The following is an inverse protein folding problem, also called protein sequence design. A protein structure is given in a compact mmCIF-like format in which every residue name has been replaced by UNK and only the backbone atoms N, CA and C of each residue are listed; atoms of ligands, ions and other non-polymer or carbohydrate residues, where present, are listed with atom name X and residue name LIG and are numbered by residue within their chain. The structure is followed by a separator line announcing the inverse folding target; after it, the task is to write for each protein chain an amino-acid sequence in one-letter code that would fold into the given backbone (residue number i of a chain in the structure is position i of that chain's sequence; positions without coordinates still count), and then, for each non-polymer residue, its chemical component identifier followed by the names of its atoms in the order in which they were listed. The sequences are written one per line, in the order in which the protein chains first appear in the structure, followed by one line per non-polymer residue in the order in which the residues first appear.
data_IF_667250011240
#
_entry.id   IF_667250011240
#
_cell.length_a   1.000
_cell.length_b   1.000
_cell.length_c   1.000
_cell.angle_alpha   90.00
_cell.angle_beta   90.00
_cell.angle_gamma   90.00
#
_symmetry.space_group_name_H-M   'P 1'
#
loop_
_entity.id
_entity.type
_entity.pdbx_description
1 polymer ?
#
# COMPACT_ATOMS: atom_id res chain seq x y z
N UNK A 1 -19.80 16.31 -15.42
CA UNK A 1 -19.38 17.14 -14.76
C UNK A 1 -19.37 16.36 -12.90
N UNK A 2 -18.21 15.54 -12.35
CA UNK A 2 -18.03 15.47 -11.63
C UNK A 2 -18.10 16.13 -10.24
N UNK A 3 -19.44 15.94 -9.06
CA UNK A 3 -19.50 16.26 -8.25
C UNK A 3 -18.77 16.81 -6.88
N UNK A 4 -17.65 17.88 -7.46
CA UNK A 4 -16.24 17.96 -6.48
C UNK A 4 -16.35 18.28 -4.83
N UNK A 5 -17.59 19.26 -4.50
CA UNK A 5 -17.80 19.01 -3.43
C UNK A 5 -18.22 18.34 -2.80
N UNK A 6 -19.16 17.17 -3.02
CA UNK A 6 -19.11 15.95 -2.33
C UNK A 6 -17.57 15.62 -1.47
N UNK A 7 -16.84 15.22 -2.50
CA UNK A 7 -15.61 14.23 -2.14
C UNK A 7 -14.95 15.15 -1.11
N UNK A 8 -14.81 16.41 -1.20
CA UNK A 8 -14.09 16.97 -0.65
C UNK A 8 -14.46 17.31 0.92
N UNK A 9 -16.10 17.41 0.98
CA UNK A 9 -16.32 17.26 1.90
C UNK A 9 -16.76 15.84 3.07
N UNK A 10 -16.79 15.04 2.03
CA UNK A 10 -16.78 13.24 2.79
C UNK A 10 -15.02 13.15 3.28
N UNK A 11 -13.87 13.95 2.23
CA UNK A 11 -12.27 13.85 2.74
C UNK A 11 -12.32 14.44 4.36
N UNK A 12 -12.90 15.49 4.52
CA UNK A 12 -12.97 16.37 5.77
C UNK A 12 -13.35 16.29 6.54
N UNK A 13 -14.84 15.52 6.74
CA UNK A 13 -15.18 14.73 7.49
C UNK A 13 -14.27 13.78 8.11
N UNK A 14 -13.75 12.63 7.40
CA UNK A 14 -12.71 11.75 8.02
C UNK A 14 -11.81 12.19 8.25
N UNK A 15 -10.84 13.42 8.07
CA UNK A 15 -9.73 13.86 8.54
C UNK A 15 -10.52 14.34 10.03
N UNK A 16 -11.81 15.27 10.27
CA UNK A 16 -12.37 14.86 11.28
C UNK A 16 -12.49 14.28 12.37
N UNK A 17 -13.02 12.96 11.86
CA UNK A 17 -13.20 11.74 12.31
C UNK A 17 -11.78 11.17 13.13
N UNK A 18 -10.48 11.17 12.15
CA UNK A 18 -9.92 10.53 12.57
C UNK A 18 -8.17 11.26 14.05
N UNK A 19 -8.94 12.66 14.30
CA UNK A 19 -8.65 13.74 14.54
C UNK A 19 -9.07 13.63 15.66
N UNK A 20 -10.53 13.52 16.34
CA UNK A 20 -11.20 13.30 17.36
C UNK A 20 -11.32 11.68 17.91
N UNK A 21 -11.10 10.50 16.95
CA UNK A 21 -10.47 9.48 17.76
C UNK A 21 -9.49 9.35 18.19
N UNK A 22 -8.20 9.97 17.53
CA UNK A 22 -6.80 10.52 18.19
C UNK A 22 -7.04 10.92 19.29
N UNK A 23 -7.54 12.50 19.59
CA UNK A 23 -7.97 13.11 20.85
C UNK A 23 -8.67 12.10 22.51
N UNK A 24 -9.58 11.38 21.98
CA UNK A 24 -10.12 10.42 22.55
C UNK A 24 -9.15 9.71 23.31
N UNK A 25 -8.64 8.81 22.24
CA UNK A 25 -7.73 7.83 22.22
C UNK A 25 -6.12 8.21 23.25
N UNK A 26 -6.07 9.37 23.30
CA UNK A 26 -5.40 10.18 23.70
C UNK A 26 -5.17 10.21 25.28
N UNK A 27 -6.69 11.21 25.13
CA UNK A 27 -6.98 11.16 26.61
C UNK A 27 -7.39 10.19 27.51
N UNK A 28 -7.46 8.60 26.99
CA UNK A 28 -7.73 7.80 27.28
C UNK A 28 -6.66 7.02 28.34
N UNK A 29 -5.68 7.14 27.22
CA UNK A 29 -4.10 6.94 27.75
C UNK A 29 -3.41 7.23 28.29
N UNK A 30 -3.81 8.99 29.21
CA UNK A 30 -2.93 9.98 29.50
C UNK A 30 -1.04 9.24 30.19
N UNK A 31 -0.81 9.71 28.75
CA UNK A 31 0.63 9.31 28.69
C UNK A 31 1.26 10.75 28.99
N UNK A 32 1.95 11.38 30.26
CA UNK A 32 2.12 12.43 30.29
C UNK A 32 3.29 12.43 29.79
N UNK A 33 3.37 13.49 28.35
CA UNK A 33 4.46 14.24 28.56
C UNK A 33 4.69 14.50 26.83
N UNK A 34 3.91 14.08 25.87
CA UNK A 34 3.91 13.55 24.69
C UNK A 34 2.90 15.20 24.15
N UNK A 35 3.26 16.46 23.29
CA UNK A 35 2.47 17.64 22.57
C UNK A 35 1.31 16.58 21.67
N UNK A 36 0.35 16.05 22.10
CA UNK A 36 -0.92 16.04 21.81
C UNK A 36 -1.10 17.42 20.22
N UNK A 37 -1.01 17.55 19.89
CA UNK A 37 -0.92 18.84 18.83
C UNK A 37 0.34 18.25 17.73
N UNK A 38 1.68 17.93 18.35
CA UNK A 38 2.53 17.18 17.35
C UNK A 38 1.65 15.64 16.71
N UNK A 39 1.26 14.90 17.43
CA UNK A 39 0.69 14.08 17.18
C UNK A 39 -0.45 14.19 16.06
N UNK A 40 -0.96 15.22 16.29
CA UNK A 40 -2.42 15.34 15.52
C UNK A 40 -1.87 16.43 13.86
N UNK A 41 -0.98 16.74 13.92
CA UNK A 41 -0.38 17.86 12.96
C UNK A 41 0.04 16.55 11.94
N UNK A 42 1.26 15.43 12.58
CA UNK A 42 1.57 14.39 11.82
C UNK A 42 0.66 13.38 11.47
N UNK A 43 -0.27 13.19 11.99
CA UNK A 43 -1.43 12.08 11.89
C UNK A 43 -2.20 13.12 10.54
N UNK A 44 -2.40 14.40 10.67
CA UNK A 44 -3.03 14.97 9.31
C UNK A 44 -1.57 14.97 8.26
N UNK A 45 -0.55 14.77 8.41
CA UNK A 45 0.35 14.41 7.16
C UNK A 45 0.17 13.28 6.72
N UNK A 46 0.04 11.95 7.13
CA UNK A 46 -0.83 10.79 7.01
C UNK A 46 -1.43 10.79 6.28
N UNK A 47 -2.40 11.49 7.06
CA UNK A 47 -3.93 11.42 6.38
C UNK A 47 -3.93 12.17 4.68
N UNK A 48 -3.68 13.19 4.64
CA UNK A 48 -3.11 13.58 3.15
C UNK A 48 -2.61 12.72 2.13
N UNK A 49 -1.37 11.59 2.61
CA UNK A 49 -0.78 10.86 2.12
C UNK A 49 -1.47 9.62 1.88
N UNK A 50 -2.40 9.24 2.71
CA UNK A 50 -3.66 7.91 2.60
C UNK A 50 -4.47 8.15 1.87
N UNK A 51 -5.15 9.59 1.59
CA UNK A 51 -6.49 10.23 1.84
C UNK A 51 -6.30 9.92 0.02
N UNK A 52 -7.06 8.54 -0.60
CA UNK A 52 -7.46 8.40 -2.02
C UNK A 52 -9.36 7.84 -2.32
N UNK A 53 -9.68 8.09 -2.89
CA UNK A 53 -11.08 7.51 -2.83
C UNK A 53 -11.89 6.26 -2.99
N UNK A 54 -10.46 5.97 -2.31
CA UNK A 54 -10.57 4.28 -2.08
C UNK A 54 -10.50 4.63 -0.60
N UNK A 55 -11.42 4.92 0.19
CA UNK A 55 -11.04 5.05 1.81
C UNK A 55 -11.38 3.96 2.74
N UNK A 56 -10.08 3.07 3.12
CA UNK A 56 -10.96 2.05 4.45
C UNK A 56 -10.85 3.30 5.89
N UNK A 57 -12.14 3.24 6.02
CA UNK A 57 -11.75 4.30 7.16
C UNK A 57 -11.22 3.69 8.33
N UNK A 58 -12.18 2.09 8.88
CA UNK A 58 -11.45 1.32 9.63
C UNK A 58 -10.14 1.18 9.68
N UNK A 59 -9.30 0.71 8.85
CA UNK A 59 -7.94 0.73 8.41
C UNK A 59 -7.07 1.86 8.72
N UNK A 60 -7.55 3.27 8.08
CA UNK A 60 -7.11 4.25 8.21
C UNK A 60 -7.17 4.86 10.03
N UNK A 61 -8.04 4.67 11.14
CA UNK A 61 -8.20 4.40 12.34
C UNK A 61 -7.27 3.66 13.16
N UNK A 62 -6.86 2.29 12.50
CA UNK A 62 -6.32 1.41 13.40
C UNK A 62 -4.78 1.77 12.80
N UNK A 63 -4.47 2.21 11.93
CA UNK A 63 -3.05 2.71 11.81
C UNK A 63 -2.52 4.19 12.59
N UNK A 64 -3.53 5.34 12.71
CA UNK A 64 -3.44 6.00 13.39
C UNK A 64 -3.00 5.68 14.86
N UNK A 65 -4.10 4.91 15.49
CA UNK A 65 -3.96 3.96 16.94
C UNK A 65 -2.10 3.20 16.66
N UNK A 66 -1.84 2.28 15.67
CA UNK A 66 -0.84 2.02 15.63
C UNK A 66 0.20 2.39 15.93
N UNK A 67 0.23 3.48 15.10
CA UNK A 67 1.24 4.80 15.18
C UNK A 67 1.22 5.44 16.25
N UNK A 68 0.07 6.30 16.45
CA UNK A 68 0.19 6.66 18.16
C UNK A 68 0.85 5.56 19.38
N UNK A 69 0.52 4.46 19.48
CA UNK A 69 1.03 3.53 20.39
C UNK A 69 2.88 3.59 20.10
N UNK A 70 3.29 3.04 18.74
CA UNK A 70 4.54 3.02 18.47
C UNK A 70 5.36 4.49 19.16
N UNK A 71 5.33 5.19 19.15
CA UNK A 71 5.62 6.76 18.99
C UNK A 71 5.30 6.60 20.96
N UNK A 72 4.36 6.27 21.33
CA UNK A 72 3.95 6.18 22.77
C UNK A 72 5.25 5.14 23.72
N UNK A 73 5.02 3.82 22.88
CA UNK A 73 5.85 3.00 23.47
C UNK A 73 7.56 3.33 23.49
N UNK A 74 7.81 4.37 22.32
CA UNK A 74 9.06 4.01 21.63
C UNK A 74 9.54 3.03 21.43
N UNK A 75 9.05 2.56 20.22
CA UNK A 75 9.00 1.15 19.71
C UNK A 75 9.28 1.43 18.37
N UNK A 76 9.80 0.41 17.38
CA UNK A 76 9.60 0.16 16.11
C UNK A 76 9.30 -1.20 15.74
N UNK A 77 7.96 -1.14 15.93
CA UNK A 77 7.11 -2.87 15.17
C UNK A 77 6.29 -2.46 13.90
N UNK A 78 6.46 -1.12 13.05
CA UNK A 78 6.15 -1.01 11.90
C UNK A 78 6.42 -1.51 10.54
N UNK A 79 5.95 -2.46 9.96
CA UNK A 79 6.59 -2.95 8.76
C UNK A 79 5.90 -2.77 7.62
N UNK A 80 6.18 -1.49 6.50
CA UNK A 80 5.80 -1.25 5.25
C UNK A 80 6.09 -1.90 3.99
N UNK A 81 5.28 -2.53 3.70
CA UNK A 81 5.39 -3.27 2.40
C UNK A 81 5.11 -2.73 1.38
N UNK A 82 5.47 -1.79 0.48
CA UNK A 82 4.76 -0.83 -0.81
C UNK A 82 4.35 -1.81 -1.77
N UNK A 83 3.83 -2.15 -2.39
CA UNK A 83 3.33 -2.45 -3.95
C UNK A 83 3.34 -1.86 -4.82
N UNK A 84 4.43 -1.55 -6.00
CA UNK A 84 4.63 -0.94 -7.38
C UNK A 84 4.91 -1.67 -8.33
N UNK A 85 3.81 -0.59 -9.28
CA UNK A 85 3.09 -1.15 -10.53
C UNK A 85 4.30 -0.75 -11.41
N UNK A 86 5.28 -1.75 -12.05
CA UNK A 86 6.43 -1.02 -13.46
C UNK A 86 6.04 -0.40 -14.46
N UNK A 87 4.83 0.16 -14.78
CA UNK A 87 4.44 1.05 -15.81
C UNK A 87 4.64 2.68 -14.61
N UNK A 88 3.80 2.18 -13.72
CA UNK A 88 3.27 3.56 -12.94
C UNK A 88 4.08 3.68 -11.68
N UNK A 89 5.52 2.61 -11.45
CA UNK A 89 5.80 2.89 -10.38
C UNK A 89 6.86 4.40 -9.86
N UNK A 90 7.26 4.53 -11.30
CA UNK A 90 7.80 5.62 -10.52
C UNK A 90 7.33 7.13 -10.39
N UNK A 91 5.81 7.23 -10.94
CA UNK A 91 4.84 7.60 -10.37
C UNK A 91 4.52 7.65 -8.82
N UNK A 92 4.00 6.33 -8.74
CA UNK A 92 3.51 5.51 -6.67
C UNK A 92 5.15 6.49 -5.71
N UNK A 93 6.09 6.25 -6.94
CA UNK A 93 7.07 5.84 -6.17
C UNK A 93 7.66 7.26 -5.23
N UNK A 94 7.45 8.86 -5.85
CA UNK A 94 7.43 9.68 -5.52
C UNK A 94 6.45 10.22 -4.16
N UNK A 95 5.08 9.25 -4.37
CA UNK A 95 3.94 9.62 -3.18
C UNK A 95 4.59 8.57 -1.91
N UNK A 96 5.03 7.79 -2.20
CA UNK A 96 5.47 6.77 -1.33
C UNK A 96 6.57 7.38 -0.78
N UNK A 97 7.61 7.60 -0.92
CA UNK A 97 8.97 8.59 -0.42
C UNK A 97 8.36 9.98 0.65
N UNK A 98 7.15 10.68 -0.29
CA UNK A 98 6.58 11.15 0.43
C UNK A 98 6.00 11.08 2.01
N UNK A 99 5.54 9.92 1.67
CA UNK A 99 4.74 9.23 2.91
C UNK A 99 5.91 8.36 4.13
N UNK A 100 7.23 7.64 3.14
CA UNK A 100 8.13 7.94 4.40
C UNK A 100 9.01 8.98 4.96
N UNK A 101 8.87 10.11 4.48
CA UNK A 101 9.13 11.16 5.03
C UNK A 101 8.64 11.50 6.02
N UNK A 102 7.34 11.30 6.13
CA UNK A 102 6.36 11.77 7.06
C UNK A 102 7.45 11.21 8.64
N UNK A 103 7.33 9.43 8.35
CA UNK A 103 8.19 9.32 9.57
C UNK A 103 9.61 9.71 9.95
N UNK A 104 10.40 10.50 8.96
CA UNK A 104 11.71 10.63 9.41
C UNK A 104 11.72 12.16 10.34
N UNK A 105 10.62 12.69 10.40
CA UNK A 105 9.90 13.73 11.63
C UNK A 105 9.77 12.89 12.79
N UNK A 106 9.71 11.49 13.20
CA UNK A 106 9.08 10.70 14.11
C UNK A 106 10.59 9.87 14.62
N UNK A 107 10.52 9.94 15.89
CA UNK A 107 11.15 8.93 16.65
C UNK A 107 10.58 7.88 16.45
N UNK A 108 10.21 7.62 15.03
CA UNK A 108 9.63 6.23 14.55
C UNK A 108 10.32 6.10 13.29
N UNK A 109 11.29 4.40 13.08
CA UNK A 109 12.29 3.90 11.93
C UNK A 109 11.07 2.76 11.68
N UNK A 110 10.27 2.75 10.88
CA UNK A 110 8.96 1.78 10.21
C UNK A 110 10.30 1.15 8.99
N UNK A 111 10.33 -0.01 8.83
CA UNK A 111 10.86 -1.06 7.99
C UNK A 111 10.23 -1.38 6.66
N UNK A 112 11.02 -0.73 5.60
CA UNK A 112 10.21 -0.37 4.30
C UNK A 112 10.61 -1.35 3.49
N UNK A 113 9.70 -2.30 2.58
CA UNK A 113 10.34 -2.99 1.57
C UNK A 113 9.19 -2.34 0.44
N UNK A 114 9.92 -2.85 -0.81
CA UNK A 114 9.46 -2.74 -2.37
C UNK A 114 9.32 -3.80 -2.89
N UNK A 115 8.01 -4.21 -3.40
CA UNK A 115 8.11 -5.05 -4.44
C UNK A 115 7.25 -4.31 -5.72
N UNK A 116 8.32 -4.62 -6.71
CA UNK A 116 8.11 -3.99 -8.13
C UNK A 116 8.21 -5.46 -8.65
N UNK A 117 6.56 -4.73 -9.48
CA UNK A 117 5.97 -5.99 -10.38
C UNK A 117 6.16 -5.53 -11.59
N UNK A 118 6.66 -6.76 -12.28
CA UNK A 118 6.98 -6.81 -13.83
C UNK A 118 5.80 -7.15 -15.07
N UNK A 119 4.60 -6.07 -14.16
CA UNK A 119 3.22 -6.24 -15.54
C UNK A 119 4.08 -6.53 -16.96
N UNK A 120 4.77 -5.69 -17.70
CA UNK A 120 5.25 -6.24 -19.14
C UNK A 120 5.26 -7.70 -18.92
N UNK A 121 6.06 -7.81 -18.28
CA UNK A 121 7.06 -10.05 -18.31
C UNK A 121 5.71 -10.76 -18.69
N UNK A 122 4.58 -10.21 -18.16
CA UNK A 122 3.64 -11.29 -18.01
C UNK A 122 3.06 -11.06 -19.53
N UNK A 123 3.11 -10.33 -20.39
CA UNK A 123 2.61 -10.54 -21.77
C UNK A 123 3.37 -10.91 -23.00
N UNK A 124 4.78 -10.84 -22.14
CA UNK A 124 6.07 -11.01 -23.64
C UNK A 124 7.15 -11.37 -22.85
N UNK A 125 7.80 -12.20 -23.30
CA UNK A 125 9.20 -13.13 -22.56
C UNK A 125 10.11 -12.05 -22.22
N UNK A 126 10.12 -10.99 -23.03
CA UNK A 126 11.05 -10.20 -23.06
C UNK A 126 10.93 -8.75 -22.52
N UNK A 127 11.94 -8.14 -21.19
CA UNK A 127 11.70 -7.02 -20.83
C UNK A 127 12.21 -6.18 -21.52
N UNK A 128 10.65 -4.70 -21.58
CA UNK A 128 11.58 -3.94 -22.24
C UNK A 128 12.35 -3.37 -21.84
N UNK A 129 14.03 -2.72 -22.56
CA UNK A 129 14.45 -2.27 -22.23
C UNK A 129 14.11 -0.94 -21.13
N UNK A 130 13.14 -0.11 -21.71
CA UNK A 130 12.50 1.36 -20.13
C UNK A 130 12.16 0.64 -18.92
N UNK A 131 11.75 -0.69 -19.12
CA UNK A 131 11.11 -1.40 -17.58
C UNK A 131 12.42 -1.86 -16.58
N UNK A 132 13.42 -1.86 -17.30
CA UNK A 132 14.45 -2.09 -16.73
C UNK A 132 15.34 -0.77 -16.30
N UNK A 133 15.60 -0.17 -16.93
CA UNK A 133 15.59 1.61 -16.62
C UNK A 133 14.76 1.85 -15.48
N UNK A 134 13.79 1.99 -15.68
CA UNK A 134 12.95 2.28 -14.86
C UNK A 134 13.30 1.41 -13.16
N UNK A 135 13.59 0.16 -13.17
CA UNK A 135 14.04 -0.60 -11.76
C UNK A 135 15.69 0.03 -11.40
N UNK A 136 16.38 0.30 -12.32
CA UNK A 136 17.42 1.05 -11.41
C UNK A 136 17.31 2.02 -11.20
N UNK A 137 16.94 2.84 -11.79
CA UNK A 137 16.04 4.68 -11.15
C UNK A 137 15.66 4.41 -10.41
N UNK A 138 14.12 3.36 -9.81
CA UNK A 138 13.82 3.13 -8.61
C UNK A 138 14.35 2.89 -7.44
N UNK A 139 15.38 1.94 -7.56
CA UNK A 139 16.49 1.24 -6.90
C UNK A 139 17.46 2.15 -6.33
N UNK A 140 18.18 3.35 -7.16
CA UNK A 140 18.89 4.16 -6.80
C UNK A 140 17.95 5.71 -5.69
N UNK A 141 17.19 5.78 -6.55
CA UNK A 141 15.81 6.64 -5.89
C UNK A 141 15.71 6.63 -3.90
N UNK A 142 15.20 5.31 -4.06
CA UNK A 142 15.36 4.84 -2.95
C UNK A 142 16.19 4.59 -2.05
N UNK A 143 17.78 4.12 -2.49
CA UNK A 143 18.94 3.82 -2.24
C UNK A 143 19.47 5.19 -1.41
N UNK A 144 19.24 6.49 -2.70
CA UNK A 144 19.52 8.00 -2.27
C UNK A 144 18.66 8.24 -0.76
N UNK A 145 17.45 8.08 -1.13
CA UNK A 145 16.07 8.58 0.22
C UNK A 145 17.00 7.47 1.28
N UNK A 146 17.22 6.82 1.46
CA UNK A 146 17.50 5.67 2.88
C UNK A 146 18.77 5.94 3.58
N UNK A 147 19.67 6.37 2.32
CA UNK A 147 20.89 6.92 3.26
C UNK A 147 20.82 8.40 3.89
N UNK A 148 20.03 8.83 3.56
CA UNK A 148 19.71 9.87 4.37
C UNK A 148 18.98 9.75 5.84
N UNK A 149 18.03 8.56 5.50
CA UNK A 149 17.37 8.20 6.75
C UNK A 149 18.50 6.78 8.00
N UNK A 150 19.64 6.75 7.47
CA UNK A 150 19.84 5.79 8.63
C UNK A 150 19.35 3.92 8.43
N UNK A 151 18.52 4.05 7.44
CA UNK A 151 17.44 2.56 7.53
C UNK A 151 17.98 2.11 6.07
N UNK A 152 18.46 0.53 5.86
CA UNK A 152 18.45 -0.21 4.63
C UNK A 152 17.09 -0.31 4.42
N UNK A 153 16.51 0.05 2.90
CA UNK A 153 15.58 -0.69 2.45
C UNK A 153 15.67 -1.91 1.73
N UNK A 154 14.68 -2.68 1.59
CA UNK A 154 15.16 -4.01 0.50
C UNK A 154 13.63 -3.81 -0.37
N UNK A 155 14.56 -4.21 -1.48
CA UNK A 155 13.81 -3.80 -2.98
C UNK A 155 13.98 -5.60 -3.25
N UNK A 156 12.43 -6.10 -3.46
CA UNK A 156 12.55 -7.43 -4.18
C UNK A 156 11.81 -7.19 -5.82
N UNK A 157 12.24 -7.88 -6.82
CA UNK A 157 11.08 -7.50 -8.17
C UNK A 157 10.54 -8.96 -7.70
N UNK A 158 9.26 -8.81 -8.07
CA UNK A 158 8.52 -10.26 -8.57
C UNK A 158 8.37 -10.05 -9.99
N UNK A 159 8.82 -11.17 -10.35
CA UNK A 159 9.15 -12.21 -11.31
C UNK A 159 8.16 -12.79 -12.05
N UNK A 160 7.78 -13.27 -13.32
CA UNK A 160 6.88 -13.91 -13.51
C UNK A 160 7.35 -15.74 -13.11
N UNK A 161 8.37 -16.34 -13.23
CA UNK A 161 8.61 -17.83 -12.93
C UNK A 161 7.95 -17.49 -11.36
N UNK A 162 8.26 -17.13 -10.34
CA UNK A 162 7.31 -16.92 -9.08
C UNK A 162 6.40 -16.84 -9.13
N UNK A 163 5.38 -16.10 -9.79
CA UNK A 163 4.32 -16.03 -9.78
C UNK A 163 3.38 -17.41 -10.84
N UNK A 164 4.02 -17.85 -11.60
CA UNK A 164 4.08 -19.22 -12.07
C UNK A 164 3.89 -20.58 -11.35
N UNK A 165 5.19 -20.37 -10.54
CA UNK A 165 5.57 -21.43 -9.09
C UNK A 165 4.36 -21.45 -8.13
N UNK A 166 3.68 -19.94 -7.93
CA UNK A 166 2.90 -19.66 -7.00
C UNK A 166 1.63 -20.48 -7.45
N UNK A 167 1.34 -20.61 -9.36
CA UNK A 167 -0.37 -20.70 -9.61
C UNK A 167 -0.06 -22.27 -9.36
N UNK A 168 0.85 -22.65 -9.72
CA UNK A 168 1.07 -24.51 -9.46
C UNK A 168 1.09 -25.06 -8.05
N UNK A 169 1.60 -24.42 -7.18
CA UNK A 169 1.69 -24.78 -5.94
C UNK A 169 0.55 -24.13 -4.97
N UNK A 170 -0.29 -23.67 -5.75
CA UNK A 170 -1.70 -23.18 -4.88
C UNK A 170 -3.38 -23.49 -5.99
N UNK A 171 -3.19 -24.68 -6.79
CA UNK A 171 -4.01 -24.96 -8.03
C UNK A 171 -5.22 -24.81 -7.13
N UNK A 172 -5.17 -25.03 -5.81
CA UNK A 172 -6.81 -25.16 -4.90
C UNK A 172 -7.16 -23.77 -4.62
N UNK A 173 -6.21 -22.92 -4.42
CA UNK A 173 -6.97 -21.56 -4.33
C UNK A 173 -7.49 -20.96 -5.53
N UNK A 174 -7.03 -21.22 -6.28
CA UNK A 174 -8.31 -21.17 -7.80
C UNK A 174 -9.44 -21.52 -7.84
N UNK A 175 -9.59 -22.16 -7.32
CA UNK A 175 -10.86 -23.16 -7.59
C UNK A 175 -11.82 -22.78 -6.32
N UNK A 176 -11.49 -21.97 -5.21
CA UNK A 176 -12.16 -21.45 -4.14
C UNK A 176 -12.75 -20.38 -4.73
N UNK A 177 -14.29 -21.02 -4.36
CA UNK A 177 -15.75 -19.83 -4.84
C UNK A 177 -15.49 -18.64 -4.40
N UNK A 178 -14.54 -17.71 -3.40
CA UNK A 178 -14.07 -16.56 -3.23
C UNK A 178 -13.47 -15.84 -4.66
N UNK A 179 -12.58 -16.63 -4.92
CA UNK A 179 -11.75 -16.48 -6.28
C UNK A 179 -12.58 -16.50 -7.37
N UNK A 180 -13.25 -17.18 -7.46
CA UNK A 180 -14.00 -17.11 -8.87
C UNK A 180 -14.93 -15.98 -8.91
N UNK A 181 -15.67 -15.55 -7.59
CA UNK A 181 -16.59 -14.35 -6.64
C UNK A 181 -15.68 -12.76 -7.52
N UNK A 182 -14.18 -13.10 -7.02
CA UNK A 182 -13.62 -11.58 -6.66
C UNK A 182 -12.89 -11.95 -8.66
N UNK A 183 -12.51 -12.47 -9.02
CA UNK A 183 -12.82 -12.55 -10.52
C UNK A 183 -13.42 -12.18 -11.61
N UNK A 184 -14.84 -12.36 -11.34
CA UNK A 184 -16.79 -12.31 -12.10
C UNK A 184 -16.72 -10.62 -11.60
N UNK A 185 -15.89 -10.04 -10.40
CA UNK A 185 -16.09 -8.62 -10.28
C UNK A 185 -15.10 -8.08 -10.86
N UNK A 186 -13.53 -8.51 -10.69
CA UNK A 186 -12.71 -7.96 -11.80
C UNK A 186 -12.87 -7.69 -13.26
N UNK A 187 -13.64 -8.50 -13.75
CA UNK A 187 -14.07 -8.72 -15.36
C UNK A 187 -14.77 -8.03 -15.94
N UNK A 188 -16.19 -7.74 -14.99
CA UNK A 188 -17.21 -6.45 -14.70
C UNK A 188 -16.29 -5.22 -14.53
N UNK A 189 -15.39 -5.02 -13.68
CA UNK A 189 -14.83 -4.04 -13.35
C UNK A 189 -14.39 -3.36 -14.20
N UNK A 190 -13.28 -4.07 -15.16
CA UNK A 190 -12.67 -3.85 -16.50
C UNK A 190 -13.79 -3.43 -17.38
N UNK A 191 -14.74 -4.24 -18.10
CA UNK A 191 -15.74 -4.46 -19.08
C UNK A 191 -16.36 -2.66 -18.81
N UNK A 192 -16.73 -1.85 -17.67
CA UNK A 192 -17.11 -1.26 -17.39
C UNK A 192 -16.53 0.42 -17.23
N UNK A 193 -15.02 0.06 -17.12
CA UNK A 193 -14.43 1.06 -17.05
C UNK A 193 -13.57 1.23 -18.34
N UNK A 194 -13.67 2.74 -18.77
CA UNK A 194 -13.60 3.30 -20.36
C UNK A 194 -11.96 3.20 -20.62
N UNK A 195 -11.32 3.35 -19.67
CA UNK A 195 -9.39 3.10 -19.62
C UNK A 195 -9.35 1.42 -19.78
N UNK A 196 -10.23 0.35 -19.58
CA UNK A 196 -9.80 -1.07 -19.25
C UNK A 196 -10.63 -1.73 -19.67
N UNK A 197 -11.79 -1.68 -20.52
CA UNK A 197 -12.70 -2.79 -20.96
C UNK A 197 -11.64 -3.17 -22.29
N UNK A 198 -10.64 -3.02 -22.70
CA UNK A 198 -9.75 -3.67 -23.77
C UNK A 198 -8.93 -4.74 -23.43
N UNK A 199 -9.03 -4.87 -21.96
CA UNK A 199 -8.17 -5.92 -20.81
C UNK A 199 -9.08 -6.89 -20.96
N UNK A 200 -8.56 -8.20 -21.53
CA UNK A 200 -8.88 -9.23 -21.71
C UNK A 200 -9.35 -10.35 -20.19
N UNK A 201 -10.77 -11.10 -20.12
CA UNK A 201 -10.49 -12.14 -19.31
C UNK A 201 -9.33 -12.62 -18.35
N UNK A 202 -8.27 -13.25 -19.34
CA UNK A 202 -6.92 -13.89 -18.65
C UNK A 202 -6.38 -12.80 -18.37
N UNK A 203 -6.63 -11.46 -18.34
CA UNK A 203 -5.51 -10.04 -17.49
C UNK A 203 -6.52 -10.02 -16.42
N UNK A 204 -7.46 -9.98 -16.18
CA UNK A 204 -8.39 -10.08 -15.29
C UNK A 204 -8.37 -11.12 -13.80
N UNK A 205 -7.89 -12.51 -14.64
CA UNK A 205 -7.01 -13.24 -13.87
C UNK A 205 -6.02 -13.41 -13.72
N UNK A 206 -5.11 -13.06 -14.12
CA UNK A 206 -3.43 -12.86 -13.93
C UNK A 206 -2.98 -11.89 -12.87
N UNK A 207 -4.29 -10.55 -13.07
CA UNK A 207 -4.06 -9.51 -12.24
C UNK A 207 -5.14 -9.80 -10.94
N UNK A 208 -5.51 -11.05 -10.81
CA UNK A 208 -5.90 -11.28 -9.50
C UNK A 208 -4.96 -12.38 -8.45
N UNK A 209 -4.53 -13.11 -9.52
CA UNK A 209 -2.93 -14.07 -9.30
C UNK A 209 -1.94 -13.48 -8.31
N UNK A 210 -1.51 -12.09 -9.05
CA UNK A 210 -0.55 -11.35 -8.54
C UNK A 210 -1.34 -10.77 -7.37
N UNK A 211 -2.29 -10.43 -7.08
CA UNK A 211 -2.73 -9.97 -5.99
C UNK A 211 -2.65 -11.00 -4.99
N UNK A 212 -3.12 -11.80 -4.90
CA UNK A 212 -2.74 -13.16 -4.52
C UNK A 212 -1.62 -13.67 -4.03
N UNK A 213 -0.64 -13.58 -5.08
CA UNK A 213 0.70 -13.80 -5.05
C UNK A 213 1.35 -13.10 -3.99
N UNK A 214 1.45 -11.59 -4.04
CA UNK A 214 1.79 -10.39 -3.42
C UNK A 214 1.17 -10.35 -1.71
N UNK A 215 -0.08 -10.44 -1.52
CA UNK A 215 -0.41 -11.01 -0.07
C UNK A 215 0.31 -11.90 0.76
N UNK A 216 0.48 -13.25 -0.11
CA UNK A 216 1.36 -14.44 -0.02
C UNK A 216 2.73 -14.44 0.55
N UNK A 217 3.23 -13.63 -0.55
CA UNK A 217 5.03 -13.28 -0.20
C UNK A 217 5.08 -12.24 0.67
N UNK A 218 3.72 -11.11 0.82
CA UNK A 218 4.17 -10.30 1.98
C UNK A 218 3.91 -10.98 3.36
N UNK A 219 3.38 -11.78 3.38
CA UNK A 219 2.50 -12.65 4.97
C UNK A 219 3.98 -13.46 5.25
N UNK A 220 4.39 -14.31 4.06
CA UNK A 220 5.19 -15.49 4.27
C UNK A 220 6.71 -15.37 4.03
N UNK A 221 6.91 -14.56 3.35
CA UNK A 221 8.28 -13.49 3.13
C UNK A 221 8.70 -12.99 3.85
N UNK A 222 7.91 -11.43 3.91
CA UNK A 222 8.73 -10.28 4.34
C UNK A 222 7.85 -10.54 6.38
N UNK A 223 7.01 -10.28 6.09
CA UNK A 223 5.97 -10.41 7.87
C UNK A 223 6.69 -12.04 9.17
N UNK A 224 6.64 -12.89 8.27
CA UNK A 224 7.13 -13.94 9.13
C UNK A 224 8.81 -13.85 9.46
N UNK A 225 9.37 -13.51 9.03
CA UNK A 225 10.98 -12.75 9.01
C UNK A 225 11.31 -11.82 10.45
N UNK A 226 9.89 -10.97 10.41
CA UNK A 226 9.70 -10.36 11.43
C UNK A 226 8.96 -10.12 12.65
N UNK A 227 9.05 -11.59 12.99
CA UNK A 227 8.08 -11.89 14.01
C UNK A 227 7.79 -10.90 15.39
N UNK A 228 9.09 -10.15 15.20
CA UNK A 228 9.03 -8.68 16.36
C UNK A 228 7.81 -7.51 16.04
N UNK A 229 7.45 -7.59 14.74
CA UNK A 229 6.76 -6.69 14.18
C UNK A 229 5.26 -6.88 13.99
N UNK A 230 4.63 -6.27 15.20
CA UNK A 230 3.02 -6.71 15.49
C UNK A 230 2.08 -5.90 14.34
N UNK A 231 2.68 -4.85 13.39
CA UNK A 231 1.97 -3.92 12.93
C UNK A 231 2.51 -3.71 11.54
N UNK A 232 1.74 -5.12 10.18
CA UNK A 232 2.42 -4.70 9.39
C UNK A 232 1.46 -4.49 8.65
N UNK A 233 1.78 -4.01 7.13
CA UNK A 233 1.02 -2.91 6.58
C UNK A 233 1.47 -3.47 5.22
N UNK A 234 0.52 -3.63 3.88
CA UNK A 234 0.22 -3.71 2.56
C UNK A 234 -0.14 -2.34 2.11
N UNK A 235 0.75 -1.61 1.44
CA UNK A 235 0.70 0.40 0.96
C UNK A 235 0.52 -0.36 -0.63
N UNK A 236 -0.57 0.02 -1.10
CA UNK A 236 -0.87 0.16 -2.11
C UNK A 236 -1.32 1.39 -3.15
N UNK A 237 -1.47 1.56 -4.20
CA UNK A 237 -2.16 2.49 -5.37
C UNK A 237 -3.09 2.14 -5.92
N UNK A 238 -4.30 1.37 -5.44
CA UNK A 238 -5.13 1.30 -6.46
C UNK A 238 -6.02 2.10 -6.60
N UNK A 239 -6.92 1.49 -7.44
CA UNK A 239 -7.73 2.20 -8.36
C UNK A 239 -9.38 1.88 -7.92
N UNK A 240 -9.44 0.93 -7.13
CA UNK A 240 -11.13 0.81 -6.25
C UNK A 240 -10.80 0.01 -5.01
N UNK A 241 -11.74 0.31 -4.09
CA UNK A 241 -12.02 -0.55 -2.71
C UNK A 241 -11.90 -1.83 -2.93
N UNK A 242 -12.30 -2.37 -3.71
CA UNK A 242 -12.79 -3.63 -3.91
C UNK A 242 -11.65 -4.93 -4.24
N UNK A 243 -10.78 -3.84 -5.21
CA UNK A 243 -9.22 -4.73 -5.68
C UNK A 243 -8.43 -4.59 -4.33
N UNK A 244 -8.53 -4.07 -3.41
CA UNK A 244 -7.91 -4.23 -2.02
C UNK A 244 -7.92 -5.37 -1.06
N UNK A 245 -9.37 -6.04 -1.48
CA UNK A 245 -10.02 -7.05 -0.88
C UNK A 245 -9.81 -8.30 -2.15
N UNK A 246 -9.17 -8.21 -3.33
CA UNK A 246 -8.99 -9.19 -4.41
C UNK A 246 -7.07 -9.55 -3.53
N UNK A 247 -6.66 -8.62 -2.73
CA UNK A 247 -5.37 -9.19 -2.19
C UNK A 247 -5.36 -10.46 -1.11
N UNK A 248 -6.59 -10.36 -0.18
CA UNK A 248 -7.09 -11.40 0.77
C UNK A 248 -5.63 -11.27 1.52
N UNK A 249 -5.06 -10.10 2.25
CA UNK A 249 -4.41 -10.14 2.91
C UNK A 249 -4.15 -10.30 4.41
N UNK A 250 -3.34 -11.03 5.32
CA UNK A 250 -3.94 -11.04 6.78
C UNK A 250 -3.31 -9.99 7.24
N UNK A 251 -2.98 -8.83 7.05
CA UNK A 251 -2.61 -7.93 7.06
C UNK A 251 -3.29 -6.26 7.16
N UNK A 252 -3.13 -5.54 7.36
CA UNK A 252 -3.42 -4.24 6.89
C UNK A 252 -3.35 -3.35 5.83
N UNK A 253 -4.18 -3.61 5.00
CA UNK A 253 -4.16 -2.46 3.66
C UNK A 253 -4.59 -1.19 3.48
N UNK A 254 -3.23 -0.72 3.10
CA UNK A 254 -3.83 1.12 3.15
C UNK A 254 -3.29 1.47 1.34
N UNK A 255 -4.02 2.18 1.15
CA UNK A 255 -3.75 3.11 -0.23
C UNK A 255 -3.41 4.25 -0.68
N UNK A 256 -1.82 4.65 -1.09
CA UNK A 256 -1.81 5.78 -1.26
C UNK A 256 -2.50 7.04 -1.84
N UNK A 257 -2.36 7.97 -1.85
CA UNK A 257 -3.10 8.94 -2.86
C UNK A 257 -1.92 9.48 -3.71
N UNK A 258 -1.84 9.43 -5.48
CA UNK A 258 -1.43 9.83 -5.97
C UNK A 258 -1.73 11.41 -6.46
N UNK A 259 -2.53 12.00 -5.95
CA UNK A 259 -3.08 13.64 -5.83
C UNK A 259 -2.19 14.11 -5.22
N UNK A 260 -1.29 13.64 -4.23
CA UNK A 260 -0.69 14.44 -3.12
C UNK A 260 0.78 15.05 -4.27
N UNK A 261 1.09 15.12 -5.44
CA UNK A 261 2.06 15.46 -6.31
C UNK A 261 1.45 16.45 -6.98
N UNK A 262 0.39 17.10 -6.96
CA UNK A 262 -0.53 18.19 -7.86
C UNK A 262 -0.32 19.28 -7.15
N UNK A 263 -0.46 19.16 -5.74
CA UNK A 263 -0.32 20.58 -4.85
C UNK A 263 0.85 21.57 -4.19
#
# INVERSE_FOLDING_TARGET
MFNHGGHEEAVALQREKSALFLEEYHHEHQERGLPLTDILIKNNLIFESLRSKIFPETNLLLFSKDVYDSYVANQDPMTFTFVLASSTANKELASVLKFLEIFSTFPLKPKAYFLLIDWPRFHDDKTPQSTVNSYQEISNRVGAFFHLCHNSPQIDVIEAPQITAFMKSHEELLKEKDFQTDLAWIERFYEREHSYYRLSPEQAYLDLIVRRFIAFYANEMIFSQHARSEKNYLITTELHKRLLKCYRAGCTILNISLEAQNA
#
